data_IF_918047923737
#
_entry.id   IF_918047923737
#
_cell.length_a   1.000
_cell.length_b   1.000
_cell.length_c   1.000
_cell.angle_alpha   90.00
_cell.angle_beta   90.00
_cell.angle_gamma   90.00
#
_symmetry.space_group_name_H-M   'P 1'
#
loop_
_entity.id
_entity.type
_entity.pdbx_description
1 polymer ?
#
# COMPACT_ATOMS: atom_id res chain seq x y z
N UNK A 1 -35.45 9.36 13.18
CA UNK A 1 -33.96 8.98 12.58
C UNK A 1 -32.79 8.65 13.65
N UNK A 2 -32.67 7.95 14.16
CA UNK A 2 -31.53 7.89 15.26
C UNK A 2 -30.01 8.19 14.79
N UNK A 3 -28.97 9.39 15.47
CA UNK A 3 -27.96 9.10 15.29
C UNK A 3 -26.87 7.81 15.33
N UNK A 4 -26.76 7.24 14.33
CA UNK A 4 -25.45 6.45 14.72
C UNK A 4 -24.57 6.65 14.68
N UNK A 5 -24.37 6.67 16.15
CA UNK A 5 -22.54 6.74 16.88
C UNK A 5 -22.00 6.12 15.54
N UNK A 6 -20.79 7.15 15.79
CA UNK A 6 -19.08 6.93 14.76
C UNK A 6 -18.76 5.55 15.60
N UNK A 7 -18.37 4.29 14.83
CA UNK A 7 -17.72 3.44 14.85
C UNK A 7 -16.37 4.15 15.51
N UNK A 8 -15.62 3.78 16.09
CA UNK A 8 -14.43 3.96 16.57
C UNK A 8 -13.34 2.49 16.20
N UNK A 9 -12.69 2.93 14.91
CA UNK A 9 -11.49 1.44 14.54
C UNK A 9 -10.69 2.19 15.36
N UNK A 10 -9.88 1.03 16.32
CA UNK A 10 -8.65 1.30 16.68
C UNK A 10 -7.45 1.29 15.39
N UNK A 11 -7.34 2.23 15.32
CA UNK A 11 -6.13 2.82 14.59
C UNK A 11 -5.51 3.61 15.10
N UNK A 12 -4.43 3.49 15.61
CA UNK A 12 -3.40 4.48 16.72
C UNK A 12 -2.90 5.63 15.81
N UNK A 13 -4.07 6.73 16.13
CA UNK A 13 -3.83 7.86 15.71
C UNK A 13 -3.17 8.57 16.81
N UNK A 14 -1.31 8.86 16.93
CA UNK A 14 -0.69 9.80 17.83
C UNK A 14 -1.08 11.32 17.47
N UNK A 15 -2.39 12.36 17.89
CA UNK A 15 -2.44 12.92 17.67
C UNK A 15 -1.53 13.96 19.07
N UNK A 16 -0.92 14.71 18.01
CA UNK A 16 0.20 15.62 18.70
C UNK A 16 -1.02 16.93 18.89
N UNK A 17 -1.26 17.20 19.99
CA UNK A 17 -2.02 18.12 20.42
C UNK A 17 -1.28 19.19 20.44
N UNK A 18 -1.42 20.22 20.00
CA UNK A 18 0.27 21.50 20.18
C UNK A 18 -1.08 22.79 20.57
N UNK A 19 -1.79 22.27 21.59
CA UNK A 19 -2.34 23.48 22.91
C UNK A 19 -1.76 23.40 23.95
N UNK A 20 -0.12 23.92 23.90
CA UNK A 20 0.26 24.61 25.73
C UNK A 20 1.44 25.39 24.98
N UNK A 21 0.62 26.55 24.60
CA UNK A 21 2.09 27.64 24.29
C UNK A 21 1.28 29.10 25.35
N UNK A 22 1.24 29.20 26.57
CA UNK A 22 1.05 30.08 27.43
C UNK A 22 1.98 31.29 27.38
N UNK A 23 0.91 32.37 26.77
CA UNK A 23 1.16 33.66 26.53
C UNK A 23 2.17 34.60 27.92
N UNK A 24 3.25 35.19 27.41
CA UNK A 24 4.04 36.23 27.83
C UNK A 24 3.38 37.36 28.24
N UNK A 25 3.04 37.26 29.51
CA UNK A 25 2.56 38.57 29.79
C UNK A 25 3.99 39.31 31.16
N UNK A 26 4.07 40.55 30.48
CA UNK A 26 4.91 41.28 31.71
C UNK A 26 4.70 41.86 32.76
N UNK A 27 4.91 41.28 34.13
CA UNK A 27 5.08 42.23 35.09
C UNK A 27 6.55 42.13 36.09
N UNK A 28 7.06 43.13 36.74
CA UNK A 28 8.10 43.37 37.56
C UNK A 28 7.62 42.27 38.61
N UNK A 29 8.44 41.85 39.74
CA UNK A 29 8.88 41.82 41.40
C UNK A 29 10.41 41.37 41.44
N UNK A 30 10.76 42.41 42.47
CA UNK A 30 12.26 41.58 43.10
C UNK A 30 12.22 41.08 44.22
N UNK A 31 12.65 40.30 44.33
CA UNK A 31 12.89 39.46 45.69
C UNK A 31 14.12 38.69 45.40
N UNK A 32 15.35 39.07 46.62
CA UNK A 32 15.87 38.31 46.83
C UNK A 32 16.38 36.88 47.19
N UNK A 33 16.90 35.58 47.15
CA UNK A 33 16.87 34.52 48.18
C UNK A 33 18.21 33.99 47.54
N UNK A 34 18.97 33.41 48.31
CA UNK A 34 20.23 32.82 48.24
C UNK A 34 19.63 31.39 48.32
N UNK A 35 20.22 30.69 47.20
CA UNK A 35 19.85 28.77 47.01
C UNK A 35 21.54 28.72 46.55
N UNK A 36 21.78 27.77 47.62
CA UNK A 36 23.70 27.15 47.40
C UNK A 36 23.63 26.13 46.02
N UNK A 37 24.50 26.82 44.94
CA UNK A 37 24.75 25.95 43.46
C UNK A 37 25.22 25.03 44.08
N UNK A 38 24.31 23.73 44.30
CA UNK A 38 25.02 22.46 44.22
C UNK A 38 25.30 22.02 42.51
N UNK A 39 25.95 22.59 42.25
CA UNK A 39 26.38 21.97 40.62
C UNK A 39 26.94 20.46 40.55
N UNK A 40 26.09 19.59 40.52
CA UNK A 40 26.15 18.63 40.40
C UNK A 40 26.98 18.00 38.77
N UNK A 41 28.44 17.58 38.72
CA UNK A 41 28.86 17.68 37.80
C UNK A 41 28.32 16.26 37.24
N UNK A 42 27.98 16.43 36.13
CA UNK A 42 26.99 15.43 35.32
C UNK A 42 28.70 14.89 34.62
N UNK A 43 29.16 13.85 34.99
CA UNK A 43 29.75 13.40 34.56
C UNK A 43 29.86 13.15 32.58
N UNK A 44 30.71 14.26 31.83
CA UNK A 44 30.38 14.15 30.86
C UNK A 44 31.37 12.91 29.91
N UNK A 45 31.15 12.15 30.32
CA UNK A 45 31.49 10.86 28.80
C UNK A 45 30.74 9.75 28.20
N UNK A 46 29.80 10.55 27.69
CA UNK A 46 29.04 9.81 27.00
C UNK A 46 28.76 10.46 25.67
N UNK A 47 29.82 10.78 25.09
CA UNK A 47 30.36 11.46 23.60
C UNK A 47 29.27 9.77 22.74
N UNK A 48 27.88 10.31 22.47
CA UNK A 48 27.03 9.66 21.67
C UNK A 48 27.84 10.41 20.15
N UNK A 49 28.34 9.08 19.42
CA UNK A 49 28.90 9.77 17.99
C UNK A 49 27.72 9.93 17.12
N UNK A 50 28.18 11.19 16.94
CA UNK A 50 26.68 11.98 15.80
C UNK A 50 26.37 10.99 15.08
N UNK A 51 27.48 10.52 14.06
CA UNK A 51 27.19 9.19 12.86
C UNK A 51 26.73 8.06 13.86
N UNK A 52 26.44 7.73 14.75
CA UNK A 52 25.39 6.46 15.39
C UNK A 52 23.93 7.31 15.55
N UNK A 53 24.32 8.21 16.12
CA UNK A 53 22.70 8.73 16.07
C UNK A 53 22.07 8.89 14.75
N UNK A 54 22.31 9.71 13.86
CA UNK A 54 22.06 9.38 12.34
C UNK A 54 21.98 8.55 11.87
N UNK A 55 22.44 7.32 12.35
CA UNK A 55 22.31 5.99 11.76
C UNK A 55 21.11 5.26 11.84
N UNK A 56 20.79 5.53 13.43
CA UNK A 56 19.40 5.19 13.91
C UNK A 56 18.59 6.02 13.13
N UNK A 57 18.06 7.48 13.44
CA UNK A 57 17.19 8.40 12.59
C UNK A 57 17.27 7.98 11.37
N UNK A 58 18.00 7.09 10.52
CA UNK A 58 18.14 6.75 9.23
C UNK A 58 17.00 5.55 9.03
N UNK A 59 17.40 4.31 10.04
CA UNK A 59 16.93 3.39 10.40
C UNK A 59 15.41 3.45 10.78
N UNK A 60 15.22 4.33 11.67
CA UNK A 60 13.89 4.51 12.36
C UNK A 60 12.96 5.09 11.16
N UNK A 61 13.38 6.13 10.27
CA UNK A 61 12.94 7.26 9.47
C UNK A 61 12.46 6.31 8.00
N UNK A 62 12.77 4.66 8.05
CA UNK A 62 12.96 4.40 6.99
C UNK A 62 11.67 4.11 6.03
N UNK A 63 10.63 4.77 6.34
CA UNK A 63 9.18 4.82 6.49
C UNK A 63 8.55 3.68 5.28
N UNK A 64 9.18 2.65 5.46
CA UNK A 64 8.56 1.13 4.64
C UNK A 64 9.28 -0.05 5.52
N UNK A 65 8.25 -0.81 4.95
CA UNK A 65 8.40 -2.43 5.96
C UNK A 65 9.45 -3.18 5.46
N UNK A 66 9.93 -3.94 6.11
CA UNK A 66 11.06 -4.36 6.16
C UNK A 66 10.92 -5.47 4.81
N UNK A 67 9.82 -5.69 4.66
CA UNK A 67 9.80 -6.98 3.18
C UNK A 67 9.71 -5.44 1.87
N UNK A 68 9.34 -4.58 2.11
CA UNK A 68 9.49 -3.56 0.89
C UNK A 68 10.55 -2.64 0.53
N UNK A 69 11.93 -3.13 1.81
CA UNK A 69 12.87 -2.36 1.40
C UNK A 69 13.84 -3.61 1.22
N UNK A 70 13.30 -4.62 1.61
CA UNK A 70 14.48 -5.71 1.38
C UNK A 70 14.07 -5.84 -0.15
N UNK A 71 13.25 -5.93 -0.92
CA UNK A 71 12.64 -6.00 -1.98
C UNK A 71 13.14 -5.08 -3.38
N UNK A 72 13.28 -3.67 -2.60
CA UNK A 72 13.78 -2.41 -3.20
C UNK A 72 15.13 -2.44 -3.56
N UNK A 73 16.06 -3.06 -2.54
CA UNK A 73 17.28 -3.27 -2.04
C UNK A 73 17.77 -4.34 -3.42
N UNK A 74 16.91 -5.75 -3.06
CA UNK A 74 17.42 -6.47 -4.03
C UNK A 74 17.34 -5.84 -5.50
N UNK A 75 15.89 -4.78 -6.04
CA UNK A 75 15.84 -4.81 -7.66
C UNK A 75 16.73 -3.66 -7.94
N UNK A 76 17.60 -2.65 -6.70
CA UNK A 76 18.62 -1.96 -6.95
C UNK A 76 19.86 -2.72 -7.45
N UNK A 77 20.34 -3.60 -6.90
CA UNK A 77 21.41 -4.88 -7.81
C UNK A 77 21.11 -5.34 -8.84
N UNK A 78 20.05 -5.28 -9.28
CA UNK A 78 19.38 -6.21 -10.46
C UNK A 78 20.09 -4.57 -11.61
N UNK A 79 18.76 -3.68 -11.06
CA UNK A 79 19.61 -2.53 -12.09
C UNK A 79 20.87 -2.34 -12.14
N UNK A 80 21.77 -1.97 -11.03
CA UNK A 80 23.20 -1.88 -11.07
C UNK A 80 24.06 -2.85 -11.47
N UNK A 81 23.34 -4.10 -11.85
CA UNK A 81 24.12 -5.35 -12.71
C UNK A 81 23.91 -4.76 -14.52
N UNK A 82 22.43 -4.68 -14.72
CA UNK A 82 21.73 -4.32 -16.02
C UNK A 82 22.81 -3.52 -16.35
N UNK A 83 22.85 -2.13 -15.93
CA UNK A 83 23.59 -0.50 -16.21
C UNK A 83 25.00 -0.89 -16.63
N UNK A 84 25.91 -1.73 -15.58
CA UNK A 84 27.35 -2.24 -16.00
C UNK A 84 27.26 -3.24 -17.05
N UNK A 85 26.54 -4.26 -16.94
CA UNK A 85 26.38 -5.41 -18.49
C UNK A 85 25.96 -4.77 -19.68
N UNK A 86 25.35 -3.24 -19.25
CA UNK A 86 24.74 -2.51 -20.68
C UNK A 86 26.39 -1.61 -21.15
N UNK A 87 27.28 -1.76 -20.49
CA UNK A 87 28.08 -0.73 -20.66
C UNK A 87 27.77 0.68 -20.76
N UNK A 88 26.87 0.44 -19.60
CA UNK A 88 26.52 2.67 -19.54
C UNK A 88 27.24 3.20 -18.68
N UNK A 89 27.78 2.32 -17.68
CA UNK A 89 28.48 2.72 -16.71
C UNK A 89 29.87 1.99 -16.11
N UNK A 90 31.06 2.60 -16.17
CA UNK A 90 32.57 1.69 -16.10
C UNK A 90 32.69 0.77 -14.97
N UNK A 91 33.26 0.18 -14.97
CA UNK A 91 33.59 -0.51 -13.56
C UNK A 91 34.07 -0.13 -12.86
N UNK A 92 33.33 -0.28 -11.67
CA UNK A 92 34.13 0.30 -10.31
C UNK A 92 33.13 1.36 -10.25
N UNK A 93 32.51 1.77 -10.70
CA UNK A 93 31.97 3.47 -10.66
C UNK A 93 30.27 2.80 -10.31
N UNK A 94 29.87 3.52 -8.74
CA UNK A 94 27.99 2.84 -8.49
C UNK A 94 27.36 3.95 -9.04
N UNK A 95 26.12 3.06 -9.47
CA UNK A 95 25.14 3.46 -10.77
C UNK A 95 24.32 4.82 -9.37
N UNK A 96 24.25 4.39 -8.39
CA UNK A 96 23.32 4.62 -7.24
C UNK A 96 24.13 5.38 -6.38
N UNK A 97 24.48 6.80 -6.66
CA UNK A 97 25.35 7.08 -5.46
C UNK A 97 24.89 8.89 -5.32
N UNK A 98 25.53 9.72 -4.25
CA UNK A 98 25.23 10.83 -3.93
C UNK A 98 25.92 12.13 -5.23
N UNK A 99 26.25 11.47 -6.23
CA UNK A 99 26.57 12.32 -7.51
C UNK A 99 26.94 11.40 -8.73
N UNK A 100 25.17 10.92 -9.25
CA UNK A 100 24.81 10.67 -10.08
C UNK A 100 25.17 10.83 -11.38
N UNK A 101 25.64 10.08 -11.94
CA UNK A 101 25.60 10.08 -13.60
C UNK A 101 25.14 11.33 -14.25
N UNK A 102 24.83 12.29 -15.00
CA UNK A 102 23.58 13.03 -15.60
C UNK A 102 22.73 12.33 -16.53
N UNK A 103 23.30 10.63 -17.00
CA UNK A 103 22.15 10.17 -17.87
C UNK A 103 21.57 9.28 -17.08
N UNK A 104 21.79 8.96 -15.45
CA UNK A 104 21.35 8.06 -15.05
C UNK A 104 19.62 8.01 -15.04
N UNK A 105 18.66 9.33 -15.65
CA UNK A 105 17.40 8.89 -15.82
C UNK A 105 17.09 8.02 -16.72
N UNK A 106 17.89 8.45 -17.96
CA UNK A 106 17.64 7.38 -19.24
C UNK A 106 17.98 5.91 -18.88
N UNK A 107 19.23 5.79 -17.72
CA UNK A 107 19.81 4.42 -17.80
C UNK A 107 18.60 3.79 -17.04
N UNK A 108 18.20 4.58 -15.98
CA UNK A 108 16.73 4.22 -15.29
C UNK A 108 15.80 3.30 -16.35
N UNK A 109 15.01 4.24 -17.24
CA UNK A 109 14.29 4.06 -18.24
C UNK A 109 15.14 2.70 -18.85
N UNK A 110 15.97 3.38 -19.63
CA UNK A 110 16.31 1.29 -19.93
C UNK A 110 16.13 0.43 -19.14
N UNK A 111 16.37 0.13 -18.55
CA UNK A 111 16.62 -0.71 -17.32
C UNK A 111 14.83 -1.26 -17.38
N UNK A 112 13.35 -0.24 -17.11
CA UNK A 112 12.58 -0.16 -17.12
C UNK A 112 12.44 -1.04 -18.67
N UNK A 113 12.61 -0.38 -19.46
CA UNK A 113 12.18 -0.74 -20.89
C UNK A 113 12.45 -2.42 -21.22
N UNK A 114 13.89 -2.72 -20.91
CA UNK A 114 14.27 -4.30 -20.97
C UNK A 114 13.56 -5.03 -19.93
N UNK A 115 13.12 -4.71 -18.90
CA UNK A 115 12.50 -5.73 -18.45
C UNK A 115 10.90 -5.79 -18.86
N UNK A 116 10.36 -4.88 -19.07
CA UNK A 116 8.70 -4.57 -19.13
C UNK A 116 7.91 -3.56 -20.45
N UNK A 117 9.05 -3.74 -21.40
CA UNK A 117 8.58 -3.46 -22.88
C UNK A 117 8.73 -3.84 -23.98
N UNK A 118 7.66 -4.33 -24.82
CA UNK A 118 7.85 -4.98 -25.82
C UNK A 118 8.74 -4.60 -27.32
N UNK A 119 9.58 -3.62 -26.80
CA UNK A 119 10.21 -2.77 -27.57
C UNK A 119 11.93 -2.58 -26.96
N UNK A 120 13.03 -3.58 -27.66
CA UNK A 120 14.08 -3.80 -26.80
C UNK A 120 15.15 -2.28 -27.09
N UNK A 121 16.34 -2.36 -26.39
CA UNK A 121 16.92 -0.90 -26.31
C UNK A 121 17.26 -0.44 -27.85
N UNK A 122 17.33 -1.63 -28.64
CA UNK A 122 17.84 -0.99 -29.92
C UNK A 122 16.13 -0.31 -31.02
N UNK A 123 15.36 -0.10 -29.97
CA UNK A 123 14.10 0.26 -30.94
C UNK A 123 13.36 -0.97 -31.62
N UNK A 124 13.95 -2.07 -31.43
CA UNK A 124 12.85 -3.12 -32.37
C UNK A 124 12.39 -4.11 -31.47
N UNK A 125 11.21 -4.62 -32.56
CA UNK A 125 10.52 -5.14 -31.37
C UNK A 125 10.91 -6.96 -30.72
N UNK A 126 10.60 -6.88 -29.50
CA UNK A 126 11.14 -7.82 -28.74
C UNK A 126 10.80 -9.30 -29.26
N UNK A 127 11.78 -10.29 -29.11
CA UNK A 127 11.31 -11.66 -29.58
C UNK A 127 10.12 -12.45 -29.14
N UNK A 128 9.52 -12.65 -29.90
CA UNK A 128 8.25 -13.45 -29.12
C UNK A 128 8.00 -14.41 -27.96
N UNK A 129 9.90 -15.34 -27.79
CA UNK A 129 9.63 -15.97 -27.16
C UNK A 129 9.50 -15.29 -25.30
N UNK A 130 10.16 -14.29 -25.29
CA UNK A 130 10.49 -13.32 -24.20
C UNK A 130 9.10 -12.78 -24.01
N UNK A 131 8.34 -13.33 -22.75
CA UNK A 131 6.91 -12.50 -22.28
C UNK A 131 7.89 -11.30 -21.67
N UNK A 132 7.55 -9.83 -21.72
CA UNK A 132 7.75 -8.26 -21.10
C UNK A 132 6.96 -8.80 -19.89
N UNK A 133 7.89 -8.36 -18.73
CA UNK A 133 6.87 -8.07 -17.44
C UNK A 133 6.00 -6.57 -17.20
N UNK A 134 5.20 -7.41 -16.59
CA UNK A 134 3.50 -6.40 -15.99
C UNK A 134 4.24 -5.27 -15.97
N UNK A 135 3.10 -4.12 -16.20
CA UNK A 135 3.05 -2.59 -15.38
C UNK A 135 3.87 -2.61 -14.42
N UNK A 136 2.85 -3.52 -13.43
CA UNK A 136 3.36 -3.31 -11.78
C UNK A 136 4.86 -3.54 -11.50
N UNK A 137 4.95 -4.52 -12.37
CA UNK A 137 6.73 -4.70 -12.24
C UNK A 137 7.69 -3.23 -12.35
N UNK A 138 7.46 -3.04 -13.46
CA UNK A 138 7.86 -1.38 -13.91
C UNK A 138 7.79 -0.57 -12.83
N UNK A 139 6.55 -0.21 -11.84
CA UNK A 139 6.40 0.35 -10.92
C UNK A 139 7.32 0.06 -9.88
N UNK A 140 7.44 -0.86 -9.58
CA UNK A 140 8.75 -1.18 -8.14
C UNK A 140 9.61 -1.54 -9.03
N UNK A 141 10.24 -1.03 -9.84
CA UNK A 141 11.30 -0.70 -10.49
C UNK A 141 11.63 0.38 -10.64
N UNK A 142 10.71 1.40 -10.89
CA UNK A 142 10.95 3.07 -10.63
C UNK A 142 11.12 3.36 -8.99
N UNK A 143 10.21 2.55 -8.40
CA UNK A 143 9.78 2.67 -6.95
C UNK A 143 11.63 2.60 -6.13
N UNK A 144 11.70 1.43 -6.51
CA UNK A 144 13.31 0.73 -6.10
C UNK A 144 14.39 2.05 -6.44
N UNK A 145 14.37 2.58 -7.79
CA UNK A 145 14.95 3.31 -7.80
C UNK A 145 14.76 5.12 -7.31
N UNK A 146 13.49 4.97 -6.94
CA UNK A 146 13.48 6.53 -6.31
C UNK A 146 13.68 6.25 -4.84
N UNK A 147 13.80 4.92 -4.46
CA UNK A 147 14.49 4.90 -2.70
C UNK A 147 15.78 4.61 -3.28
N UNK A 148 16.43 4.41 -4.07
CA UNK A 148 18.04 4.17 -4.17
C UNK A 148 18.59 5.28 -4.12
N UNK A 149 18.16 6.25 -4.87
CA UNK A 149 18.59 7.53 -5.33
C UNK A 149 18.06 8.48 -4.22
N UNK A 150 16.80 8.69 -3.97
CA UNK A 150 16.35 9.96 -2.97
C UNK A 150 16.74 9.41 -0.86
N UNK A 151 16.35 8.14 -0.57
CA UNK A 151 16.84 7.37 0.52
C UNK A 151 17.91 6.96 0.87
N UNK A 152 18.66 6.30 -0.06
CA UNK A 152 20.12 5.59 0.34
C UNK A 152 20.57 6.51 0.48
N UNK A 153 21.21 7.65 -0.84
CA UNK A 153 21.87 8.53 -1.23
C UNK A 153 21.55 10.01 -0.79
N UNK A 154 20.44 10.11 -0.08
CA UNK A 154 20.30 11.48 -0.04
C UNK A 154 19.83 12.61 -0.54
N UNK A 155 19.65 11.78 -2.34
CA UNK A 155 19.21 12.96 -3.22
C UNK A 155 17.24 13.81 -2.85
N UNK A 156 16.88 13.17 -1.81
CA UNK A 156 15.38 13.25 -1.75
C UNK A 156 14.64 13.53 -2.77
N UNK A 157 13.77 14.10 -2.99
CA UNK A 157 12.60 14.17 -3.61
C UNK A 157 12.33 15.07 -4.78
N UNK A 158 13.97 16.50 -4.73
CA UNK A 158 13.89 17.05 -5.53
C UNK A 158 13.46 16.39 -7.13
N UNK A 159 13.33 16.73 -7.91
CA UNK A 159 13.04 16.89 -9.48
C UNK A 159 14.18 17.12 -9.79
N UNK A 160 14.62 16.23 -10.86
CA UNK A 160 16.04 15.87 -11.51
C UNK A 160 15.93 17.08 -12.36
N UNK A 161 17.52 17.80 -12.29
CA UNK A 161 17.12 19.59 -13.17
C UNK A 161 18.81 19.81 -13.26
N UNK A 162 19.33 20.29 -14.11
CA UNK A 162 20.19 20.99 -14.46
C UNK A 162 20.27 22.28 -13.78
N UNK A 163 21.21 22.38 -12.77
CA UNK A 163 21.43 23.25 -12.05
C UNK A 163 22.01 24.80 -13.05
N UNK A 164 21.46 25.89 -12.72
CA UNK A 164 21.92 26.91 -13.50
C UNK A 164 23.16 27.45 -13.46
N UNK A 165 23.12 27.67 -11.81
CA UNK A 165 24.55 28.20 -11.52
C UNK A 165 25.59 27.55 -11.42
N UNK A 166 25.23 25.70 -11.42
CA UNK A 166 26.72 24.67 -11.57
C UNK A 166 26.85 24.20 -12.70
N UNK A 167 25.59 23.83 -13.33
CA UNK A 167 25.66 23.48 -14.66
C UNK A 167 25.42 22.17 -14.57
N UNK A 168 26.05 21.07 -13.04
CA UNK A 168 25.62 19.71 -12.65
C UNK A 168 23.98 19.76 -12.73
N UNK A 169 23.66 18.44 -12.84
CA UNK A 169 22.36 17.95 -12.58
C UNK A 169 21.84 17.85 -11.19
N UNK A 170 20.96 17.41 -10.44
CA UNK A 170 20.91 17.66 -9.11
C UNK A 170 19.32 17.08 -9.06
N UNK A 171 19.13 16.72 -7.65
CA UNK A 171 18.04 16.22 -7.61
C UNK A 171 18.22 14.51 -7.53
N UNK A 172 16.70 13.87 -7.74
CA UNK A 172 16.70 12.39 -7.99
C UNK A 172 16.51 11.83 -9.32
N UNK A 173 17.23 11.62 -9.96
CA UNK A 173 16.89 10.86 -11.60
C UNK A 173 15.22 10.16 -11.60
N UNK A 174 14.91 9.46 -10.62
CA UNK A 174 14.04 8.38 -11.15
C UNK A 174 12.25 9.58 -10.97
N UNK A 175 12.59 11.04 -10.24
CA UNK A 175 11.38 11.72 -10.10
C UNK A 175 11.75 12.45 -11.81
N UNK A 176 12.66 12.53 -12.49
CA UNK A 176 12.95 12.93 -14.16
C UNK A 176 11.41 12.90 -14.85
N UNK A 177 11.16 14.17 -15.25
CA UNK A 177 9.63 14.27 -16.56
C UNK A 177 9.60 13.28 -17.36
N UNK A 178 10.99 12.82 -17.98
CA UNK A 178 10.74 11.73 -18.80
C UNK A 178 10.79 10.38 -18.31
N UNK A 179 11.12 10.41 -17.33
CA UNK A 179 10.94 9.04 -17.18
C UNK A 179 9.42 8.54 -16.67
N UNK A 180 8.86 9.96 -15.84
CA UNK A 180 7.24 9.96 -15.83
C UNK A 180 6.31 9.96 -17.16
N UNK A 181 6.37 10.09 -17.96
CA UNK A 181 6.33 10.26 -19.81
C UNK A 181 6.15 8.95 -20.26
N UNK A 182 7.44 8.29 -19.84
CA UNK A 182 7.45 6.89 -20.70
C UNK A 182 6.64 6.09 -19.84
N UNK A 183 6.61 6.31 -17.75
CA UNK A 183 5.61 5.32 -17.53
C UNK A 183 4.63 5.16 -17.60
N UNK A 184 4.57 6.84 -18.11
CA UNK A 184 2.68 6.73 -18.77
C UNK A 184 2.23 6.32 -20.34
N UNK A 185 3.26 6.28 -20.84
CA UNK A 185 3.79 5.70 -22.14
C UNK A 185 3.17 3.96 -21.76
N UNK A 186 4.11 3.54 -20.92
CA UNK A 186 4.18 1.76 -20.93
C UNK A 186 2.79 1.67 -20.38
N UNK A 187 2.40 1.93 -19.49
CA UNK A 187 0.76 1.70 -18.92
C UNK A 187 0.15 1.75 -20.43
N UNK A 188 0.07 2.39 -21.07
CA UNK A 188 -0.90 2.76 -22.23
C UNK A 188 -0.86 1.46 -23.49
N UNK A 189 0.37 1.32 -23.63
CA UNK A 189 0.52 0.12 -24.24
C UNK A 189 0.23 -1.00 -23.90
N UNK A 190 1.28 -1.47 -22.75
CA UNK A 190 0.25 -2.82 -21.69
C UNK A 190 -1.06 -2.80 -21.71
N UNK A 191 -2.41 -1.92 -21.31
CA UNK A 191 -3.51 -2.01 -21.61
C UNK A 191 -3.80 -2.06 -22.73
N UNK A 192 -3.33 -1.60 -23.85
CA UNK A 192 -3.58 -1.85 -25.40
C UNK A 192 -3.19 -3.52 -26.15
N UNK A 193 -2.48 -3.89 -25.40
CA UNK A 193 -1.98 -5.45 -25.65
C UNK A 193 -2.59 -6.22 -24.82
N UNK A 194 -3.53 -5.61 -23.44
CA UNK A 194 -4.50 -6.49 -23.31
C UNK A 194 -4.34 -6.62 -21.87
N UNK A 195 -3.17 -6.30 -21.06
CA UNK A 195 -2.94 -6.34 -19.69
C UNK A 195 -3.87 -5.29 -18.90
N UNK A 196 -4.57 -6.09 -18.28
CA UNK A 196 -6.39 -5.59 -17.28
C UNK A 196 -5.24 -4.75 -16.36
N UNK A 197 -5.27 -3.50 -16.04
CA UNK A 197 -5.31 -3.19 -14.46
C UNK A 197 -5.64 -3.90 -14.22
N UNK A 198 -4.64 -4.67 -12.82
CA UNK A 198 -5.85 -5.63 -11.47
C UNK A 198 -6.51 -4.27 -10.70
N UNK A 199 -7.42 -4.41 -10.21
CA UNK A 199 -8.51 -3.61 -9.39
C UNK A 199 -8.94 -2.12 -10.23
N UNK A 200 -9.05 -2.43 -11.96
CA UNK A 200 -9.06 -1.10 -12.62
C UNK A 200 -10.71 -1.20 -12.79
N UNK A 201 -11.60 -2.20 -11.98
CA UNK A 201 -13.01 -1.78 -12.25
C UNK A 201 -13.36 -1.78 -10.21
N UNK A 202 -14.10 -1.03 -10.00
CA UNK A 202 -14.52 -0.93 -8.64
C UNK A 202 -16.21 -1.77 -8.50
N UNK A 203 -15.83 -2.08 -7.07
CA UNK A 203 -17.11 -3.17 -7.23
C UNK A 203 -18.58 -2.10 -6.68
N UNK A 204 -19.45 -2.44 -7.45
CA UNK A 204 -20.82 -1.55 -7.26
C UNK A 204 -21.83 -1.86 -6.56
N UNK A 205 -23.05 -0.90 -5.73
CA UNK A 205 -23.55 -1.89 -5.00
C UNK A 205 -24.05 -2.92 -5.69
N UNK A 206 -25.21 -2.60 -7.13
CA UNK A 206 -25.13 -3.23 -7.88
C UNK A 206 -24.85 -5.09 -7.90
N UNK A 207 -23.32 -5.04 -8.04
CA UNK A 207 -22.86 -6.00 -8.32
C UNK A 207 -22.81 -6.82 -6.70
N UNK A 208 -22.69 -6.07 -5.51
CA UNK A 208 -22.56 -6.69 -4.16
C UNK A 208 -23.90 -6.97 -4.13
N UNK A 209 -24.93 -6.77 -4.39
CA UNK A 209 -26.44 -7.22 -4.39
C UNK A 209 -26.67 -8.31 -5.36
N UNK A 210 -26.03 -8.34 -6.37
CA UNK A 210 -26.38 -9.40 -7.48
C UNK A 210 -25.19 -10.80 -6.43
N UNK A 211 -24.30 -10.63 -5.80
CA UNK A 211 -23.07 -11.31 -5.07
C UNK A 211 -24.24 -11.82 -3.84
N UNK A 212 -24.89 -11.17 -3.19
CA UNK A 212 -25.73 -11.11 -2.51
C UNK A 212 -26.78 -12.08 -2.01
N UNK A 213 -27.63 -11.93 -3.51
CA UNK A 213 -28.65 -12.67 -4.01
C UNK A 213 -28.12 -14.01 -4.67
N UNK A 214 -27.01 -14.34 -5.21
CA UNK A 214 -26.51 -15.42 -5.50
C UNK A 214 -26.15 -16.70 -4.57
N UNK A 215 -25.25 -15.45 -3.41
CA UNK A 215 -24.74 -16.80 -2.33
C UNK A 215 -26.25 -16.83 -1.13
N UNK A 216 -26.52 -16.18 -1.18
CA UNK A 216 -28.86 -16.62 -0.37
C UNK A 216 -29.60 -17.39 -0.91
N UNK A 217 -29.20 -17.72 -2.13
CA UNK A 217 -29.95 -18.93 -2.93
C UNK A 217 -30.52 -20.42 -2.13
N UNK A 218 -31.50 -20.57 -2.31
CA UNK A 218 -32.13 -21.76 -1.13
C UNK A 218 -31.28 -23.14 -1.55
N UNK A 219 -30.96 -23.71 -3.12
CA UNK A 219 -29.86 -23.99 -3.75
C UNK A 219 -28.51 -24.45 -3.17
N UNK A 220 -28.39 -23.20 -3.11
CA UNK A 220 -26.89 -22.93 -2.64
C UNK A 220 -27.01 -23.03 -1.19
N UNK A 221 -27.49 -22.92 -0.46
CA UNK A 221 -27.64 -23.29 0.84
C UNK A 221 -28.39 -24.40 1.60
N UNK A 222 -28.82 -25.26 0.82
CA UNK A 222 -29.35 -26.72 0.88
C UNK A 222 -27.68 -27.21 1.13
N UNK A 223 -27.61 -27.96 2.19
CA UNK A 223 -26.75 -29.05 2.42
C UNK A 223 -26.98 -30.64 1.72
N UNK A 224 -26.55 -30.00 0.40
CA UNK A 224 -26.85 -31.84 -0.11
C UNK A 224 -25.57 -32.73 0.24
N UNK A 225 -26.22 -34.26 0.36
CA UNK A 225 -25.24 -35.50 0.27
C UNK A 225 -24.16 -34.97 -0.39
N UNK A 226 -22.94 -34.91 0.19
CA UNK A 226 -21.45 -34.78 -0.64
C UNK A 226 -21.37 -35.59 -2.28
N UNK A 227 -21.92 -35.55 -3.00
CA UNK A 227 -21.87 -35.86 -4.77
C UNK A 227 -20.87 -35.11 -5.12
N UNK A 228 -19.91 -35.97 -5.96
CA UNK A 228 -18.23 -35.90 -6.22
C UNK A 228 -17.76 -33.93 -6.90
N UNK A 229 -19.03 -33.53 -6.97
CA UNK A 229 -18.83 -31.70 -7.54
C UNK A 229 -18.29 -30.96 -6.08
N UNK A 230 -17.17 -30.63 -6.59
CA UNK A 230 -17.06 -29.46 -5.30
C UNK A 230 -18.31 -27.94 -5.27
N UNK A 231 -19.07 -28.52 -4.12
CA UNK A 231 -19.71 -27.17 -3.58
C UNK A 231 -18.92 -26.46 -2.61
N UNK A 232 -18.83 -25.10 -2.38
CA UNK A 232 -19.10 -24.59 -1.25
C UNK A 232 -19.89 -24.55 -0.32
N UNK A 233 -19.52 -24.79 0.93
CA UNK A 233 -20.48 -24.80 2.08
C UNK A 233 -21.34 -23.52 2.00
N UNK A 234 -22.53 -23.73 1.95
CA UNK A 234 -23.34 -22.59 2.96
C UNK A 234 -22.85 -21.56 3.46
N UNK A 235 -22.15 -21.89 4.06
CA UNK A 235 -21.74 -20.74 5.40
C UNK A 235 -20.80 -19.79 4.78
N UNK A 236 -20.13 -20.43 4.01
CA UNK A 236 -18.85 -19.81 3.15
C UNK A 236 -19.24 -19.11 2.39
N UNK A 237 -20.60 -19.07 1.51
CA UNK A 237 -21.12 -17.95 0.44
C UNK A 237 -21.40 -16.58 1.86
N UNK A 238 -22.10 -17.19 2.85
CA UNK A 238 -22.11 -15.98 3.78
C UNK A 238 -20.99 -15.16 4.58
N UNK A 239 -19.88 -16.11 4.42
CA UNK A 239 -18.45 -15.60 5.12
C UNK A 239 -18.26 -14.47 4.12
N UNK A 240 -18.18 -14.78 2.55
CA UNK A 240 -17.75 -13.87 1.24
C UNK A 240 -18.17 -13.32 1.47
N UNK A 241 -19.97 -12.80 1.65
CA UNK A 241 -20.92 -11.59 1.67
C UNK A 241 -20.31 -10.90 3.18
N UNK A 242 -20.00 -11.20 3.78
CA UNK A 242 -19.74 -10.55 4.27
C UNK A 242 -18.31 -9.71 5.02
N UNK A 243 -17.61 -10.28 4.30
CA UNK A 243 -16.07 -9.88 3.94
C UNK A 243 -16.51 -8.55 2.38
N UNK A 244 -17.14 -9.13 1.98
CA UNK A 244 -17.27 -8.24 0.46
C UNK A 244 -18.23 -6.57 1.52
N UNK A 245 -18.93 -6.81 1.89
CA UNK A 245 -19.56 -5.84 2.49
C UNK A 245 -18.79 -4.94 3.42
N UNK A 246 -17.98 -5.63 4.29
CA UNK A 246 -17.28 -4.77 5.48
C UNK A 246 -16.26 -4.00 4.44
N UNK A 247 -15.61 -5.13 3.56
CA UNK A 247 -14.31 -3.97 2.58
C UNK A 247 -14.80 -3.18 1.80
N UNK A 248 -16.11 -3.10 1.70
CA UNK A 248 -16.84 -1.87 0.55
C UNK A 248 -17.29 -1.00 1.88
N UNK A 249 -17.91 -0.90 2.71
CA UNK A 249 -18.47 0.32 3.46
C UNK A 249 -17.30 0.69 4.90
N UNK A 250 -16.16 -0.28 4.86
CA UNK A 250 -15.21 0.22 6.01
C UNK A 250 -14.08 0.90 4.79
N UNK A 251 -13.95 0.89 3.72
CA UNK A 251 -12.74 1.35 2.72
C UNK A 251 -11.59 0.43 2.91
N UNK A 252 -11.82 -0.59 3.63
CA UNK A 252 -10.65 -1.67 3.46
C UNK A 252 -9.88 -2.59 1.94
N UNK A 253 -9.17 -2.69 2.40
CA UNK A 253 -8.72 -3.80 1.41
C UNK A 253 -8.69 -5.10 1.73
N UNK A 254 -9.41 -6.46 0.75
CA UNK A 254 -9.70 -7.29 1.42
C UNK A 254 -9.06 -8.22 2.19
N UNK A 255 -7.39 -7.91 2.22
CA UNK A 255 -6.15 -8.55 3.25
C UNK A 255 -6.71 -7.65 4.99
N UNK A 256 -6.81 -6.45 4.89
CA UNK A 256 -6.54 -5.79 5.75
C UNK A 256 -8.01 -6.59 6.51
N UNK A 257 -9.58 -6.21 5.65
CA UNK A 257 -11.00 -7.38 6.23
C UNK A 257 -10.44 -8.63 6.48
N UNK A 258 -9.98 -9.40 6.01
CA UNK A 258 -9.21 -10.43 6.48
C UNK A 258 -8.87 -10.69 7.99
N UNK A 259 -8.20 -9.80 8.13
CA UNK A 259 -6.90 -9.46 9.76
C UNK A 259 -7.89 -9.15 10.50
N UNK A 260 -9.43 -9.06 10.25
CA UNK A 260 -10.52 -8.44 11.47
C UNK A 260 -10.40 -9.86 12.47
N UNK A 261 -10.17 -9.45 13.54
CA UNK A 261 -10.49 -10.10 14.61
C UNK A 261 -11.84 -9.64 15.37
N UNK A 262 -12.26 -11.00 16.14
CA UNK A 262 -13.59 -10.70 16.82
C UNK A 262 -13.42 -9.54 18.27
N UNK A 263 -12.02 -9.58 18.25
CA UNK A 263 -11.92 -8.45 19.73
C UNK A 263 -12.23 -7.22 18.87
N UNK A 264 -11.84 -6.71 17.63
CA UNK A 264 -11.86 -5.61 17.15
C UNK A 264 -13.65 -4.73 16.74
N UNK A 265 -14.60 -5.65 17.17
CA UNK A 265 -15.76 -5.33 16.84
C UNK A 265 -16.54 -5.40 18.24
N UNK A 266 -16.52 -4.12 18.90
CA UNK A 266 -16.94 -3.97 20.02
C UNK A 266 -18.33 -3.98 20.43
N UNK A 267 -19.45 -3.91 19.56
CA UNK A 267 -20.65 -4.03 19.75
C UNK A 267 -21.26 -5.42 19.95
N UNK A 268 -20.42 -6.38 19.17
CA UNK A 268 -20.53 -7.90 19.41
C UNK A 268 -19.70 -8.49 20.68
N UNK A 269 -19.03 -7.59 21.29
CA UNK A 269 -17.69 -8.20 22.48
C UNK A 269 -19.02 -8.56 23.92
N UNK A 270 -19.85 -7.65 23.89
CA UNK A 270 -20.60 -8.42 25.06
C UNK A 270 -21.79 -9.96 24.76
N UNK A 271 -22.41 -10.02 23.40
CA UNK A 271 -22.38 -11.49 23.10
C UNK A 271 -21.58 -12.52 23.04
N UNK A 272 -20.99 -11.87 22.53
CA UNK A 272 -19.26 -12.86 22.32
C UNK A 272 -18.47 -13.57 23.45
N UNK A 273 -18.77 -12.87 24.67
CA UNK A 273 -18.30 -12.79 25.88
C UNK A 273 -19.45 -13.84 26.08
N UNK A 274 -20.33 -13.39 26.50
CA UNK A 274 -21.69 -14.49 26.70
C UNK A 274 -21.60 -16.03 25.90
N UNK A 275 -21.08 -15.56 25.15
CA UNK A 275 -20.68 -17.72 24.19
C UNK A 275 -19.64 -17.54 24.43
N UNK A 276 -18.65 -17.05 24.80
CA UNK A 276 -17.24 -17.44 25.28
C UNK A 276 -16.18 -17.82 23.84
N UNK A 277 -16.72 -17.13 23.31
CA UNK A 277 -15.86 -16.58 21.96
C UNK A 277 -15.33 -15.38 21.94
N UNK A 278 -13.93 -15.40 22.68
CA UNK A 278 -13.39 -14.26 22.74
C UNK A 278 -11.88 -13.68 22.15
N UNK A 279 -11.68 -14.62 21.21
CA UNK A 279 -10.45 -15.05 20.42
C UNK A 279 -10.92 -15.38 19.15
N UNK A 280 -10.14 -14.84 18.09
CA UNK A 280 -10.06 -15.45 16.90
C UNK A 280 -10.02 -14.08 15.67
N UNK A 281 -9.56 -15.03 14.36
CA UNK A 281 -10.13 -14.29 13.24
C UNK A 281 -11.81 -14.35 13.13
N UNK A 282 -12.20 -12.95 12.60
CA UNK A 282 -13.39 -13.22 11.91
C UNK A 282 -14.04 -14.01 11.02
N UNK A 283 -12.94 -13.91 10.34
CA UNK A 283 -12.94 -14.53 8.88
C UNK A 283 -12.25 -15.81 8.87
N UNK A 284 -12.33 -16.77 9.91
CA UNK A 284 -11.50 -18.16 9.54
C UNK A 284 -10.83 -18.72 8.35
N UNK A 285 -10.08 -19.64 8.32
CA UNK A 285 -9.16 -20.19 7.33
C UNK A 285 -10.34 -20.85 6.83
N UNK A 286 -10.41 -21.00 4.81
CA UNK A 286 -11.46 -21.98 4.55
C UNK A 286 -10.77 -23.19 3.68
N UNK A 287 -10.65 -24.28 4.50
CA UNK A 287 -9.81 -25.59 4.01
C UNK A 287 -9.92 -26.19 2.50
N UNK A 288 -9.51 -27.02 1.82
CA UNK A 288 -9.25 -27.43 0.34
C UNK A 288 -10.69 -28.23 0.22
N UNK A 289 -11.66 -28.41 1.26
CA UNK A 289 -12.56 -28.92 1.13
C UNK A 289 -13.92 -27.77 1.01
N UNK A 290 -13.84 -26.66 1.12
CA UNK A 290 -14.14 -25.10 1.14
C UNK A 290 -15.11 -25.34 2.50
N UNK A 291 -14.33 -26.26 3.75
CA UNK A 291 -15.02 -26.28 4.83
C UNK A 291 -14.77 -25.02 6.09
N UNK A 292 -15.03 -24.49 6.71
CA UNK A 292 -14.65 -23.77 7.72
C UNK A 292 -13.36 -24.41 8.68
N UNK A 293 -12.18 -23.65 8.66
CA UNK A 293 -11.45 -24.00 9.23
C UNK A 293 -11.20 -23.81 10.94
N UNK A 294 -9.97 -23.94 11.35
CA UNK A 294 -9.85 -23.19 12.36
C UNK A 294 -9.73 -21.71 12.84
N UNK A 295 -10.11 -21.45 13.71
CA UNK A 295 -10.24 -19.52 13.33
C UNK A 295 -9.49 -19.09 14.51
N UNK A 296 -8.06 -19.40 14.91
CA UNK A 296 -7.02 -18.97 15.17
C UNK A 296 -6.21 -18.69 13.71
N UNK A 297 -6.31 -19.16 12.55
CA UNK A 297 -5.75 -19.11 11.22
C UNK A 297 -6.41 -18.03 10.04
N UNK A 298 -5.72 -17.12 9.60
CA UNK A 298 -6.06 -16.22 9.12
C UNK A 298 -6.35 -16.89 7.68
N UNK A 299 -7.97 -17.05 6.72
CA UNK A 299 -7.94 -17.03 5.50
C UNK A 299 -6.31 -16.35 4.59
N UNK A 300 -5.78 -17.20 4.05
CA UNK A 300 -5.24 -16.65 2.55
C UNK A 300 -5.73 -15.79 1.56
N UNK A 301 -5.00 -14.58 1.56
CA UNK A 301 -5.84 -13.58 0.13
C UNK A 301 -5.80 -14.15 -0.95
N UNK A 302 -4.86 -15.45 -1.22
CA UNK A 302 -4.96 -16.34 -2.46
C UNK A 302 -6.22 -16.89 -2.48
N UNK A 303 -6.52 -17.61 -1.64
CA UNK A 303 -7.83 -18.72 -1.92
C UNK A 303 -9.07 -17.70 -1.93
N UNK A 304 -9.33 -16.44 -1.23
CA UNK A 304 -10.04 -15.84 -1.28
C UNK A 304 -10.19 -14.65 -2.45
N UNK A 305 -9.45 -14.30 -3.12
CA UNK A 305 -9.42 -14.20 -4.53
C UNK A 305 -9.84 -15.13 -5.20
N UNK A 306 -9.05 -16.08 -5.51
CA UNK A 306 -9.83 -17.18 -5.83
C UNK A 306 -11.47 -17.65 -6.21
N UNK A 307 -12.12 -17.89 -4.80
CA UNK A 307 -13.39 -17.96 -4.15
C UNK A 307 -13.87 -16.18 -4.80
N UNK A 308 -13.39 -15.47 -4.63
CA UNK A 308 -14.54 -14.00 -5.03
C UNK A 308 -14.35 -14.07 -7.03
N UNK A 309 -13.66 -14.39 -7.39
CA UNK A 309 -13.03 -14.76 -8.72
C UNK A 309 -14.33 -15.81 -9.23
N UNK A 310 -14.27 -17.12 -8.59
CA UNK A 310 -15.39 -17.82 -8.92
C UNK A 310 -17.16 -17.11 -8.46
N UNK A 311 -17.20 -16.88 -7.55
CA UNK A 311 -18.39 -16.31 -7.71
C UNK A 311 -19.14 -15.11 -8.30
N UNK A 312 -17.76 -14.26 -8.57
CA UNK A 312 -18.07 -13.46 -9.94
C UNK A 312 -18.53 -13.93 -11.33
N UNK A 313 -17.94 -14.71 -11.55
CA UNK A 313 -17.98 -15.96 -12.94
C UNK A 313 -19.78 -16.59 -12.25
N UNK A 314 -19.82 -16.94 -11.08
CA UNK A 314 -21.58 -17.50 -10.67
C UNK A 314 -22.36 -15.91 -11.29
N UNK A 315 -22.37 -15.28 -11.42
CA UNK A 315 -23.08 -13.70 -11.32
C UNK A 315 -23.36 -13.61 -12.95
N UNK A 316 -22.44 -13.92 -13.98
CA UNK A 316 -21.73 -13.69 -15.13
C UNK A 316 -20.99 -12.37 -15.33
N UNK A 317 -20.11 -12.17 -14.55
CA UNK A 317 -19.12 -10.94 -14.66
C UNK A 317 -17.42 -11.70 -14.81
N UNK A 318 -17.11 -11.16 -15.75
CA UNK A 318 -15.72 -11.55 -15.91
C UNK A 318 -14.80 -10.45 -14.71
N UNK A 319 -14.27 -11.82 -13.97
CA UNK A 319 -13.28 -11.85 -12.76
C UNK A 319 -12.23 -10.91 -13.13
N UNK A 320 -11.23 -10.85 -14.14
CA UNK A 320 -10.42 -10.06 -14.13
C UNK A 320 -9.98 -9.07 -14.09
N UNK A 321 -10.89 -7.96 -14.20
CA UNK A 321 -10.70 -6.43 -14.16
C UNK A 321 -11.10 -6.42 -12.63
N UNK A 322 -11.64 -7.27 -11.38
CA UNK A 322 -11.56 -6.58 -10.20
C UNK A 322 -10.11 -7.32 -9.41
N UNK A 323 -9.90 -6.88 -8.38
CA UNK A 323 -8.61 -7.06 -7.36
C UNK A 323 -8.94 -6.79 -6.05
N UNK A 324 -7.85 -6.32 -4.93
CA UNK A 324 -7.60 -6.33 -4.00
C UNK A 324 -8.18 -4.99 -3.65
N UNK A 325 -8.36 -4.08 -4.19
CA UNK A 325 -8.70 -2.63 -4.52
C UNK A 325 -10.08 -2.07 -5.20
N UNK A 326 -10.48 -3.34 -5.54
CA UNK A 326 -11.92 -2.95 -6.12
C UNK A 326 -13.29 -2.72 -5.11
N UNK A 327 -13.05 -2.89 -4.19
CA UNK A 327 -13.93 -2.73 -2.79
C UNK A 327 -14.06 -1.41 -2.48
N UNK A 328 -12.70 -1.40 -2.18
CA UNK A 328 -12.33 0.17 -1.64
C UNK A 328 -12.10 1.07 -2.50
N UNK A 329 -12.17 1.01 -3.83
CA UNK A 329 -12.57 2.30 -4.94
C UNK A 329 -14.39 2.34 -5.22
N UNK A 330 -14.80 1.12 -4.74
CA UNK A 330 -16.24 0.75 -4.75
C UNK A 330 -17.38 1.60 -3.78
N UNK A 331 -16.47 1.65 -2.71
CA UNK A 331 -17.15 1.92 -1.65
C UNK A 331 -16.56 3.20 -1.72
N UNK A 332 -15.91 4.14 -1.80
CA UNK A 332 -15.48 5.30 -1.83
C UNK A 332 -16.48 6.30 -3.43
N UNK A 333 -16.60 5.34 -4.00
CA UNK A 333 -17.28 5.84 -5.31
C UNK A 333 -19.36 6.10 -4.61
N UNK A 334 -19.16 5.00 -4.22
CA UNK A 334 -20.61 5.11 -3.14
C UNK A 334 -20.83 6.20 -2.24
N UNK A 335 -19.94 6.42 -1.19
CA UNK A 335 -19.55 7.62 -0.63
C UNK A 335 -19.85 9.01 -1.36
N UNK A 336 -19.21 8.83 -2.21
CA UNK A 336 -18.88 10.08 -3.18
C UNK A 336 -20.48 10.69 -3.64
N UNK A 337 -21.11 9.11 -4.38
CA UNK A 337 -22.10 9.85 -5.23
C UNK A 337 -23.40 9.40 -4.92
N UNK A 338 -23.70 8.18 -3.88
CA UNK A 338 -24.64 8.12 -3.38
C UNK A 338 -24.75 8.40 -1.73
N UNK A 339 -23.76 8.49 -1.25
CA UNK A 339 -24.18 9.19 0.24
C UNK A 339 -23.86 10.74 0.24
N UNK A 340 -23.37 11.22 -0.86
CA UNK A 340 -22.90 13.12 -0.86
C UNK A 340 -21.92 12.87 0.12
N UNK A 341 -21.34 12.08 0.42
CA UNK A 341 -19.67 12.54 1.53
C UNK A 341 -18.77 13.36 0.79
N UNK A 342 -18.32 14.47 1.30
CA UNK A 342 -16.92 14.98 0.90
C UNK A 342 -15.70 14.22 0.78
N UNK A 343 -14.76 14.73 -0.05
CA UNK A 343 -13.85 14.00 -0.23
C UNK A 343 -12.74 13.62 1.33
N UNK A 344 -12.75 15.38 2.30
CA UNK A 344 -12.02 15.13 3.18
C UNK A 344 -13.16 13.99 3.97
N UNK A 345 -14.59 13.78 4.50
CA UNK A 345 -15.18 12.77 4.76
C UNK A 345 -14.62 11.45 4.56
N UNK A 346 -15.01 10.92 3.42
CA UNK A 346 -14.08 10.10 2.99
C UNK A 346 -12.72 9.38 3.09
N UNK A 347 -11.67 10.63 2.77
CA UNK A 347 -10.27 10.44 3.27
C UNK A 347 -10.33 9.62 4.97
N UNK A 348 -11.07 10.91 5.89
CA UNK A 348 -11.07 10.70 7.07
C UNK A 348 -11.33 9.17 7.70
N UNK A 349 -12.12 8.45 7.13
CA UNK A 349 -13.18 7.59 6.95
C UNK A 349 -12.20 6.22 6.69
N UNK A 350 -11.90 6.41 5.56
CA UNK A 350 -10.83 5.45 4.73
C UNK A 350 -9.50 5.55 5.44
N UNK A 351 -8.78 6.19 6.55
CA UNK A 351 -7.52 6.36 6.95
C UNK A 351 -6.37 6.82 5.77
N UNK A 352 -6.63 7.90 5.06
CA UNK A 352 -6.44 8.21 3.66
C UNK A 352 -5.61 9.63 4.37
N UNK A 353 -4.02 10.22 4.10
CA UNK A 353 -3.69 11.26 4.17
C UNK A 353 -4.42 12.63 3.41
N UNK A 354 -4.72 13.58 4.37
CA UNK A 354 -5.27 14.64 4.40
C UNK A 354 -4.92 15.49 3.34
N UNK A 355 -3.46 15.38 3.54
CA UNK A 355 -2.69 16.05 2.21
C UNK A 355 -2.49 15.28 1.12
N UNK A 356 -2.95 16.46 0.12
CA UNK A 356 -3.53 15.66 -0.98
C UNK A 356 -1.39 16.36 -1.84
N UNK A 357 -0.44 16.56 -0.95
CA UNK A 357 0.86 16.55 -1.45
C UNK A 357 0.84 15.49 -2.86
N UNK A 358 1.52 15.84 -4.09
CA UNK A 358 1.31 15.49 -5.20
C UNK A 358 1.75 14.06 -5.70
N UNK A 359 2.32 13.49 -4.71
CA UNK A 359 3.21 11.95 -4.61
C UNK A 359 2.38 10.87 -3.48
N UNK A 360 1.41 11.32 -3.38
CA UNK A 360 0.61 9.88 -1.88
C UNK A 360 -0.56 9.46 -2.98
N UNK A 361 -1.26 9.89 -4.06
CA UNK A 361 -2.57 9.83 -4.47
C UNK A 361 -1.88 8.79 -5.90
N UNK A 362 -1.76 7.60 -5.82
CA UNK A 362 -1.40 6.54 -6.38
C UNK A 362 -1.63 5.35 -6.39
N UNK A 363 -3.06 5.05 -6.10
CA UNK A 363 -4.31 3.64 -5.98
C UNK A 363 -5.02 3.58 -6.66
#
# INVERSE_FOLDING_TARGET
>A
MSVLDKPQFAGQTIAFNDDNIPGSSSANNDEEDNEEDETQTLDADGDVKMDDLRAVIKEVSKGVVDSTDAEYKRLIKLCEKFVHAAGFIKDGVDFFSSVPDPQAAVFAVAWIMSCCDDVGLDGKPRDLDTTADSYNHAQKMRAACTYGFGRLHGLGSIPWQKSEYSGKMLGNPSIFEDVSRYMVSLRKKNVRNGEVATSARAITPEILQALYHYNNRPEVCEIKPVTRRKRTEPAVGLILHAVHVIAFLCLLRFDEALKIQLQDIRPLTAWLACAKITQGYLFPTITVRDQIGDSTRLMKSEKFLEMFRNNLLDIGLDPYPYGTHSFRRGGCQYFASHRRWSLRRICNWGGWSMEFSSLTIID
#
